data_IF_813310441937
#
_entry.id   IF_813310441937
#
_cell.length_a   1.000
_cell.length_b   1.000
_cell.length_c   1.000
_cell.angle_alpha   90.00
_cell.angle_beta   90.00
_cell.angle_gamma   90.00
#
_symmetry.space_group_name_H-M   'P 1'
#
loop_
_entity.id
_entity.type
_entity.pdbx_description
1 polymer ?
#
# COMPACT_ATOMS: atom_id res chain seq x y z
N UNK A 1 -0.95 10.34 14.56
CA UNK A 1 -0.31 9.38 14.30
C UNK A 1 0.72 9.16 13.19
N UNK A 2 0.57 10.41 12.09
CA UNK A 2 1.83 10.38 11.24
C UNK A 2 2.55 11.71 11.52
N UNK A 3 2.36 12.18 12.05
CA UNK A 3 2.87 13.50 12.30
C UNK A 3 4.05 13.61 12.64
N UNK A 4 5.01 12.73 13.21
CA UNK A 4 6.18 12.81 14.06
C UNK A 4 7.28 12.23 12.44
N UNK A 5 6.18 10.97 11.92
CA UNK A 5 7.56 10.78 10.55
C UNK A 5 7.00 11.90 9.71
N UNK A 6 6.12 12.69 9.78
CA UNK A 6 5.61 13.68 8.44
C UNK A 6 7.01 15.03 8.77
N UNK A 7 7.01 15.19 10.03
CA UNK A 7 8.23 16.46 10.62
C UNK A 7 9.54 15.98 10.25
N UNK A 8 9.79 14.85 10.60
CA UNK A 8 10.91 13.82 10.16
C UNK A 8 11.86 14.18 9.03
N UNK A 9 10.89 13.52 7.78
CA UNK A 9 10.58 13.69 6.58
C UNK A 9 10.50 14.78 5.70
N UNK A 10 10.22 15.86 6.55
CA UNK A 10 10.29 17.62 6.17
C UNK A 10 11.98 18.11 6.96
N UNK A 11 12.58 17.69 7.95
CA UNK A 11 13.33 17.71 8.58
C UNK A 11 14.70 17.40 7.14
N UNK A 12 14.50 15.93 6.72
CA UNK A 12 15.21 15.02 5.82
C UNK A 12 15.32 15.84 4.50
N UNK A 13 14.00 16.76 3.86
CA UNK A 13 13.99 17.09 2.98
C UNK A 13 13.62 16.32 1.73
N UNK A 14 12.88 14.96 2.56
CA UNK A 14 12.16 13.83 2.08
C UNK A 14 10.76 14.85 1.61
N UNK A 15 10.54 14.29 0.73
CA UNK A 15 8.99 14.69 -0.13
C UNK A 15 8.42 13.56 -0.18
N UNK A 16 7.53 12.89 0.41
CA UNK A 16 6.56 11.88 0.02
C UNK A 16 4.82 12.32 -0.18
N UNK A 17 4.17 12.29 -0.85
CA UNK A 17 2.94 12.08 -1.68
C UNK A 17 1.88 10.98 -1.48
N UNK A 18 0.86 10.87 -0.48
CA UNK A 18 0.35 9.76 -0.35
C UNK A 18 -1.08 9.94 -1.17
N UNK A 19 -0.93 9.15 -2.51
CA UNK A 19 -2.35 9.79 -3.10
C UNK A 19 -3.07 7.99 -3.59
N UNK A 20 -4.35 7.82 -4.07
CA UNK A 20 -5.09 6.70 -4.48
C UNK A 20 -4.50 7.10 -6.01
N UNK A 21 -4.74 5.78 -6.85
CA UNK A 21 -4.31 5.53 -8.20
C UNK A 21 -5.21 6.49 -9.18
N UNK A 22 -6.27 6.40 -8.62
CA UNK A 22 -7.17 7.50 -9.43
C UNK A 22 -6.72 9.09 -9.74
N UNK A 23 -6.07 9.40 -8.44
CA UNK A 23 -5.76 10.54 -8.32
C UNK A 23 -4.18 10.89 -8.70
N UNK A 24 -3.30 10.03 -8.62
CA UNK A 24 -1.90 9.75 -9.36
C UNK A 24 -1.85 9.80 -10.88
N UNK A 25 -2.85 9.79 -11.72
CA UNK A 25 -2.72 9.99 -13.07
C UNK A 25 -2.44 10.91 -13.25
N UNK A 26 -1.20 10.91 -14.47
CA UNK A 26 -0.41 12.30 -15.47
C UNK A 26 0.90 12.19 -13.96
N UNK A 27 0.90 12.14 -12.79
CA UNK A 27 1.93 12.21 -11.92
C UNK A 27 2.92 11.46 -11.78
N UNK A 28 3.81 11.92 -11.65
CA UNK A 28 5.46 10.40 -11.76
C UNK A 28 6.32 10.50 -10.94
N UNK A 29 6.82 9.69 -10.22
CA UNK A 29 7.84 9.72 -9.16
C UNK A 29 9.17 8.29 -9.37
N UNK A 30 10.16 8.80 -8.48
CA UNK A 30 10.83 8.29 -8.87
C UNK A 30 10.59 6.63 -8.37
N UNK A 31 10.57 6.94 -7.10
CA UNK A 31 10.18 5.44 -6.08
C UNK A 31 8.65 5.62 -6.02
N UNK A 32 7.98 4.32 -6.05
CA UNK A 32 6.00 4.19 -5.59
C UNK A 32 6.39 3.10 -5.51
N UNK A 33 5.59 3.16 -4.13
CA UNK A 33 5.05 2.23 -3.17
C UNK A 33 3.95 2.19 -3.29
N UNK A 34 2.86 0.77 -3.81
CA UNK A 34 1.52 0.65 -4.12
C UNK A 34 1.31 -0.20 -3.25
N UNK A 35 0.56 0.26 -1.98
CA UNK A 35 -0.08 -0.72 -0.80
C UNK A 35 -1.33 -1.30 -0.83
N UNK A 36 -1.67 -2.30 -0.29
CA UNK A 36 -3.52 -2.71 -0.39
C UNK A 36 -2.90 -4.10 -1.77
N UNK A 37 -2.01 -4.14 -2.36
CA UNK A 37 -2.07 -5.60 -3.44
C UNK A 37 -2.15 -6.71 -2.64
N UNK A 38 -3.45 -7.01 -2.06
CA UNK A 38 -4.29 -8.23 -1.00
C UNK A 38 -5.29 -8.27 -1.99
N UNK A 39 -5.48 -9.68 -1.89
CA UNK A 39 -7.01 -10.18 -2.85
C UNK A 39 -8.24 -9.88 -1.58
N UNK A 40 -8.94 -9.45 -1.47
CA UNK A 40 -10.32 -9.89 -0.60
C UNK A 40 -10.82 -8.39 -0.61
N UNK A 41 -11.27 -7.81 0.62
CA UNK A 41 -12.13 -6.69 1.03
C UNK A 41 -10.85 -5.55 1.59
N UNK A 42 -11.17 -4.59 0.81
CA UNK A 42 -10.43 -3.64 1.15
C UNK A 42 -9.22 -4.10 0.04
N UNK A 43 -8.82 -4.80 -0.69
CA UNK A 43 -7.55 -5.00 -1.39
C UNK A 43 -7.53 -4.49 -2.95
N UNK A 44 -7.03 -5.21 -3.95
CA UNK A 44 -6.60 -4.78 -5.26
C UNK A 44 -6.67 -6.35 -6.41
N UNK A 45 -7.05 -6.85 -6.96
CA UNK A 45 -8.44 -5.31 -8.11
C UNK A 45 -9.57 -5.34 -6.66
N UNK A 46 -10.14 -4.39 -7.02
CA UNK A 46 -11.66 -4.28 -5.99
C UNK A 46 -12.84 -3.69 -6.96
N UNK A 47 -13.04 -4.77 -7.75
CA UNK A 47 -14.30 -5.42 -8.30
C UNK A 47 -15.58 -5.35 -7.76
N UNK A 48 -15.91 -5.22 -6.74
CA UNK A 48 -17.17 -5.05 -5.45
C UNK A 48 -17.72 -4.04 -4.99
N UNK A 49 -16.81 -3.25 -4.66
CA UNK A 49 -16.99 -1.80 -4.33
C UNK A 49 -17.99 -0.61 -5.64
N UNK A 50 -17.75 -1.57 -6.65
CA UNK A 50 -18.50 -0.55 -7.27
C UNK A 50 -20.39 -0.86 -7.09
N UNK A 51 -20.54 0.90 -7.10
CA UNK A 51 -21.92 1.37 -6.83
C UNK A 51 -22.92 -0.14 -6.83
N UNK A 52 -23.67 -1.19 -6.24
CA UNK A 52 -24.24 -1.84 -6.32
C UNK A 52 -25.51 -1.33 -7.22
N UNK A 53 -26.04 -0.29 -7.16
CA UNK A 53 -26.98 0.86 -7.19
C UNK A 53 -26.81 0.86 -8.72
N UNK A 54 -25.61 1.31 -9.45
CA UNK A 54 -24.91 1.29 -10.82
C UNK A 54 -25.05 -0.19 -11.38
N UNK A 55 -24.82 -0.98 -11.01
CA UNK A 55 -25.04 -2.74 -11.78
C UNK A 55 -26.48 -2.60 -12.12
N UNK A 56 -27.21 -2.36 -10.96
CA UNK A 56 -28.89 -2.15 -10.93
C UNK A 56 -29.46 -1.55 -12.56
N UNK A 57 -28.82 -0.46 -12.61
CA UNK A 57 -29.13 0.39 -13.65
C UNK A 57 -28.47 -0.30 -15.12
N UNK A 58 -27.64 -0.36 -14.96
CA UNK A 58 -26.54 -0.98 -15.99
C UNK A 58 -25.63 -2.03 -15.54
N UNK A 59 -26.33 -3.41 -16.49
CA UNK A 59 -25.28 -4.84 -16.02
C UNK A 59 -24.05 -4.78 -16.81
N UNK A 60 -22.85 -4.20 -15.62
CA UNK A 60 -21.16 -4.55 -16.13
C UNK A 60 -21.09 -6.04 -16.22
N UNK A 61 -20.30 -6.52 -17.54
CA UNK A 61 -19.87 -7.61 -17.29
C UNK A 61 -18.58 -7.65 -16.36
N UNK A 62 -18.91 -8.58 -15.41
CA UNK A 62 -17.55 -8.93 -14.67
C UNK A 62 -16.15 -8.34 -15.25
N UNK A 63 -15.79 -9.34 -16.56
CA UNK A 63 -15.07 -9.00 -17.12
C UNK A 63 -14.38 -7.53 -17.42
N UNK A 64 -15.18 -6.35 -17.56
CA UNK A 64 -15.41 -5.05 -18.07
C UNK A 64 -14.69 -4.45 -16.62
N UNK A 65 -15.11 -4.99 -15.45
CA UNK A 65 -14.75 -4.14 -14.54
C UNK A 65 -13.10 -4.76 -13.83
N UNK A 66 -13.14 -5.71 -14.07
CA UNK A 66 -11.57 -6.41 -14.16
C UNK A 66 -11.00 -6.00 -14.82
N UNK A 67 -11.12 -5.75 -16.25
CA UNK A 67 -9.75 -4.78 -17.13
C UNK A 67 -10.24 -3.11 -16.54
N UNK A 68 -11.00 -2.93 -15.92
CA UNK A 68 -10.67 -1.15 -15.18
C UNK A 68 -9.76 -1.40 -14.36
N UNK A 69 -9.76 -2.27 -13.74
CA UNK A 69 -9.30 -2.09 -12.89
C UNK A 69 -7.31 -3.13 -13.29
N UNK A 70 -7.36 -3.69 -14.08
CA UNK A 70 -6.22 -4.15 -14.96
C UNK A 70 -5.21 -2.30 -15.40
N UNK A 71 -6.50 -1.65 -15.98
CA UNK A 71 -6.22 -0.13 -16.74
C UNK A 71 -5.48 0.09 -15.40
N UNK A 72 -6.57 0.37 -14.18
CA UNK A 72 -5.41 0.89 -12.99
C UNK A 72 -4.15 0.43 -12.74
N UNK A 73 -4.01 -0.74 -12.72
CA UNK A 73 -2.90 -1.56 -11.99
C UNK A 73 -1.82 -0.68 -12.89
N UNK A 74 -2.47 -1.09 -14.35
CA UNK A 74 -1.09 -0.72 -14.89
C UNK A 74 -1.00 0.95 -15.30
N UNK A 75 -1.97 1.76 -14.98
CA UNK A 75 -1.69 3.76 -14.63
C UNK A 75 -0.57 3.92 -13.01
N UNK A 76 -0.85 2.84 -12.29
CA UNK A 76 -0.02 2.73 -11.04
C UNK A 76 1.55 2.33 -11.30
N UNK A 77 1.78 1.24 -11.80
CA UNK A 77 2.83 0.62 -11.94
C UNK A 77 3.99 1.85 -12.81
N UNK A 78 3.15 2.32 -13.80
CA UNK A 78 3.83 3.00 -14.40
C UNK A 78 4.26 4.88 -14.19
N UNK A 79 3.75 4.82 -13.01
CA UNK A 79 4.06 6.08 -12.34
C UNK A 79 5.41 5.65 -11.82
N UNK A 80 6.28 4.54 -11.71
CA UNK A 80 7.45 4.77 -11.16
C UNK A 80 8.75 4.99 -12.24
N UNK A 81 9.55 5.29 -11.83
CA UNK A 81 10.33 5.83 -13.37
C UNK A 81 11.72 5.07 -12.81
N UNK A 82 12.14 4.99 -11.44
CA UNK A 82 12.81 3.89 -11.28
C UNK A 82 13.32 2.73 -9.96
N UNK A 83 12.04 2.73 -9.38
CA UNK A 83 11.72 1.69 -8.49
C UNK A 83 10.54 1.40 -8.19
N UNK A 84 9.57 0.71 -8.00
CA UNK A 84 8.13 0.04 -7.89
C UNK A 84 8.50 -0.77 -6.77
N UNK A 85 7.55 -1.10 -6.11
CA UNK A 85 7.49 -1.51 -4.54
C UNK A 85 5.81 -1.84 -4.42
N UNK A 86 5.48 -2.63 -5.16
CA UNK A 86 4.38 -3.49 -4.24
C UNK A 86 3.95 -4.17 -3.20
N UNK A 87 2.99 -3.72 -1.95
CA UNK A 87 3.17 -4.18 -0.58
C UNK A 87 1.85 -5.25 -0.65
N UNK A 88 1.54 -6.34 -0.88
CA UNK A 88 0.95 -7.34 -0.04
C UNK A 88 1.03 -8.42 0.98
N UNK A 89 -0.13 -8.83 1.87
CA UNK A 89 -0.14 -9.84 2.62
C UNK A 89 0.32 -11.39 1.94
N UNK A 90 1.39 -11.46 2.70
CA UNK A 90 1.51 -13.20 2.55
C UNK A 90 0.15 -14.24 2.46
N UNK A 91 0.26 -14.82 1.27
CA UNK A 91 -0.76 -15.83 1.30
C UNK A 91 -2.07 -15.36 0.72
N UNK A 92 -2.31 -13.88 0.83
CA UNK A 92 -3.53 -13.26 -0.26
C UNK A 92 -2.99 -12.04 -0.77
N UNK A 93 -1.77 -12.65 -1.63
CA UNK A 93 -1.71 -11.48 -2.62
C UNK A 93 -2.72 -11.33 -4.11
N UNK A 94 -2.74 -10.39 -4.15
CA UNK A 94 -2.99 -9.60 -5.22
C UNK A 94 -3.22 -10.31 -6.61
N UNK A 95 -4.24 -10.96 -7.27
CA UNK A 95 -4.01 -11.94 -8.53
C UNK A 95 -3.79 -11.24 -9.89
N UNK A 96 -3.48 -9.54 -10.00
CA UNK A 96 -2.34 -9.16 -10.58
C UNK A 96 -0.80 -9.23 -10.31
N UNK A 97 -0.67 -9.03 -9.01
CA UNK A 97 1.23 -9.58 -8.40
C UNK A 97 1.61 -11.24 -9.03
N UNK A 98 0.49 -11.77 -9.17
CA UNK A 98 0.91 -13.49 -9.64
C UNK A 98 0.93 -13.19 -10.94
N UNK A 99 0.19 -12.71 -11.91
CA UNK A 99 0.52 -12.68 -13.33
C UNK A 99 2.13 -12.19 -13.30
N UNK A 100 2.37 -11.20 -13.17
CA UNK A 100 3.30 -10.86 -13.14
C UNK A 100 4.91 -11.99 -13.38
N UNK A 101 5.46 -12.15 -14.48
CA UNK A 101 6.31 -13.06 -14.66
C UNK A 101 7.77 -13.23 -13.68
N UNK A 102 7.88 -14.10 -12.77
CA UNK A 102 8.84 -14.54 -12.54
C UNK A 102 10.16 -13.61 -12.82
N UNK A 103 10.72 -13.32 -13.86
CA UNK A 103 12.00 -12.78 -14.38
C UNK A 103 11.87 -10.91 -13.95
N UNK A 104 10.54 -10.70 -14.11
CA UNK A 104 10.38 -9.16 -13.42
C UNK A 104 10.26 -8.72 -11.97
N UNK A 105 10.17 -9.58 -11.49
CA UNK A 105 9.92 -9.77 -9.75
C UNK A 105 11.12 -9.86 -8.78
N UNK A 106 10.93 -9.64 -7.83
CA UNK A 106 11.96 -9.94 -6.64
C UNK A 106 11.12 -9.88 -5.76
N UNK A 107 10.96 -10.99 -4.86
CA UNK A 107 9.98 -11.19 -3.78
C UNK A 107 10.99 -11.26 -2.31
N UNK A 108 10.54 -10.29 -1.39
CA UNK A 108 10.77 -9.70 -0.29
C UNK A 108 10.13 -10.56 0.45
N UNK A 109 10.01 -11.71 1.29
CA UNK A 109 8.92 -12.15 2.76
C UNK A 109 9.44 -12.03 3.81
N UNK A 110 10.17 -11.60 3.72
CA UNK A 110 10.44 -11.06 5.77
C UNK A 110 9.15 -10.32 6.58
N UNK A 111 9.02 -11.87 6.91
CA UNK A 111 7.47 -11.67 7.89
C UNK A 111 7.81 -10.01 8.55
N UNK A 112 7.07 -8.92 8.17
CA UNK A 112 7.10 -7.67 8.78
C UNK A 112 6.97 -8.05 10.81
N UNK A 113 8.26 -7.68 11.11
CA UNK A 113 8.08 -8.80 12.44
C UNK A 113 7.79 -8.32 13.19
N UNK A 114 6.52 -9.01 13.71
CA UNK A 114 5.70 -8.99 14.42
C UNK A 114 6.38 -9.04 15.91
N UNK A 115 6.67 -7.78 16.79
CA UNK A 115 7.98 -7.84 17.27
C UNK A 115 7.74 -8.24 18.46
N UNK A 116 8.59 -9.27 19.16
CA UNK A 116 8.81 -9.94 20.14
C UNK A 116 8.32 -9.00 21.31
N UNK A 117 7.91 -9.32 22.71
CA UNK A 117 7.13 -7.99 23.45
C UNK A 117 7.54 -6.90 23.43
N UNK A 118 7.07 -6.28 22.93
CA UNK A 118 7.53 -4.87 22.56
C UNK A 118 6.75 -3.93 23.89
N UNK A 119 8.00 -3.30 24.59
CA UNK A 119 7.38 -2.29 26.05
C UNK A 119 5.95 -1.45 25.63
N UNK A 120 5.40 -1.51 26.73
CA UNK A 120 4.20 -0.95 26.49
C UNK A 120 3.95 1.06 26.12
N UNK A 121 5.58 0.90 27.01
CA UNK A 121 5.33 2.26 26.75
C UNK A 121 7.11 2.64 25.94
N UNK A 122 6.63 3.79 25.07
CA UNK A 122 8.09 4.14 24.33
C UNK A 122 9.31 4.95 25.18
N UNK A 123 10.42 4.29 25.01
CA UNK A 123 11.64 4.93 25.50
C UNK A 123 12.00 6.36 25.63
N UNK A 124 11.32 7.21 24.69
CA UNK A 124 11.91 8.27 24.02
C UNK A 124 10.82 9.16 24.19
N UNK A 125 9.81 8.75 24.64
CA UNK A 125 8.25 9.94 24.55
C UNK A 125 6.94 9.39 25.80
N UNK A 126 7.75 8.17 26.38
CA UNK A 126 6.49 7.66 27.12
C UNK A 126 5.15 6.93 27.07
N UNK A 127 5.04 7.53 25.41
CA UNK A 127 3.25 7.13 24.80
C UNK A 127 3.39 5.52 24.75
N UNK A 128 1.69 5.30 25.35
CA UNK A 128 1.56 4.03 25.49
C UNK A 128 1.63 3.44 23.68
N UNK A 129 2.29 1.95 23.47
CA UNK A 129 2.76 1.21 22.65
C UNK A 129 1.52 0.25 22.46
N UNK A 130 0.93 -0.09 21.08
CA UNK A 130 0.01 -1.33 21.10
C UNK A 130 0.80 -2.47 20.26
N UNK A 131 0.71 -3.78 20.52
CA UNK A 131 1.68 -4.86 20.24
C UNK A 131 2.04 -4.44 18.37
N UNK A 132 2.91 -4.63 17.90
CA UNK A 132 3.61 -5.02 16.50
C UNK A 132 3.94 -3.68 16.12
N UNK A 133 4.67 -2.58 17.08
CA UNK A 133 4.87 -1.38 16.58
C UNK A 133 6.43 -1.80 16.91
N UNK A 134 7.45 -1.60 15.39
CA UNK A 134 8.76 -1.60 15.50
C UNK A 134 9.71 -0.02 15.96
N UNK A 135 8.25 1.17 15.40
CA UNK A 135 8.74 2.53 15.41
C UNK A 135 7.64 3.08 16.33
N UNK A 136 7.75 4.32 17.54
CA UNK A 136 6.65 4.93 18.42
C UNK A 136 6.17 5.75 17.57
N UNK A 137 4.44 5.28 17.21
CA UNK A 137 3.55 6.71 16.61
C UNK A 137 3.46 7.47 17.25
N UNK A 138 4.03 7.64 18.10
CA UNK A 138 4.27 9.35 18.73
C UNK A 138 5.01 10.37 18.22
N UNK A 139 6.24 9.79 18.26
CA UNK A 139 7.96 9.99 18.54
C UNK A 139 8.50 9.76 17.19
N UNK A 140 7.66 8.63 16.92
CA UNK A 140 8.84 7.94 15.74
C UNK A 140 10.72 7.30 16.40
N UNK A 141 10.78 7.51 17.17
CA UNK A 141 11.51 6.52 17.70
C UNK A 141 11.63 5.36 17.14
N UNK A 142 12.77 4.13 17.37
CA UNK A 142 12.53 2.76 17.08
C UNK A 142 12.33 2.66 18.19
N UNK A 143 11.47 1.32 18.59
CA UNK A 143 11.35 0.79 19.94
C UNK A 143 12.10 -0.15 19.96
#
# INVERSE_FOLDING_TARGET
MFDPFRKRFKKEKIRINAKTIHVAKGLESRVVFIIGMTHGYGGFPDIWMGDRIYQLVRPVKHEMLLEEERRLFYVAITRAKERLYLISEIGAESSFIQEIPAGFKIVYSKPLSSGSSLPDTCPACRGKLEQGYQFCPFCGSTI
#
